data_IF_834775770491
#
_entry.id   IF_834775770491
#
_cell.length_a   1.000
_cell.length_b   1.000
_cell.length_c   1.000
_cell.angle_alpha   90.00
_cell.angle_beta   90.00
_cell.angle_gamma   90.00
#
_symmetry.space_group_name_H-M   'P 1'
#
loop_
_entity.id
_entity.type
_entity.pdbx_description
1 polymer ?
#
# COMPACT_ATOMS: atom_id res chain seq x y z
N UNK A 1 35.63 -56.21 -37.54
CA UNK A 1 35.04 -54.87 -36.29
C UNK A 1 33.89 -55.87 -35.00
N UNK A 2 34.68 -55.99 -34.30
CA UNK A 2 33.94 -56.47 -33.13
C UNK A 2 32.80 -56.04 -32.63
N UNK A 3 31.90 -55.93 -32.62
CA UNK A 3 30.60 -55.65 -31.70
C UNK A 3 30.39 -56.37 -30.42
N UNK A 4 31.08 -55.37 -28.93
CA UNK A 4 30.86 -55.74 -27.64
C UNK A 4 29.14 -55.30 -27.04
N UNK A 5 28.86 -56.37 -26.69
CA UNK A 5 27.44 -56.26 -25.83
C UNK A 5 27.46 -55.31 -25.01
N UNK A 6 26.46 -54.22 -24.99
CA UNK A 6 26.18 -53.36 -23.79
C UNK A 6 25.12 -53.83 -22.75
N UNK A 7 26.13 -53.92 -21.60
CA UNK A 7 25.60 -54.55 -20.10
C UNK A 7 24.29 -53.86 -20.36
N UNK A 8 23.36 -54.73 -20.78
CA UNK A 8 21.84 -54.57 -19.65
C UNK A 8 21.58 -54.27 -18.04
N UNK A 9 21.39 -53.16 -17.56
CA UNK A 9 21.21 -52.85 -16.61
C UNK A 9 20.35 -53.62 -15.48
N UNK A 10 20.96 -54.38 -14.75
CA UNK A 10 20.20 -55.40 -13.99
C UNK A 10 18.97 -54.72 -12.95
N UNK A 11 17.67 -54.67 -12.68
CA UNK A 11 16.79 -54.53 -11.66
C UNK A 11 17.23 -54.23 -10.49
N UNK A 12 17.30 -53.82 -9.79
CA UNK A 12 17.38 -53.52 -8.40
C UNK A 12 16.86 -54.74 -7.82
N UNK A 13 17.81 -55.93 -6.78
CA UNK A 13 17.62 -57.16 -6.24
C UNK A 13 16.45 -56.59 -5.22
N UNK A 14 15.28 -57.13 -5.23
CA UNK A 14 14.14 -56.88 -4.19
C UNK A 14 14.61 -57.81 -2.67
N UNK A 15 14.97 -56.97 -1.72
CA UNK A 15 15.67 -57.44 -0.48
C UNK A 15 14.51 -57.58 0.15
N UNK A 16 13.97 -58.63 0.74
CA UNK A 16 12.79 -58.74 1.88
C UNK A 16 13.49 -58.76 3.28
N UNK A 17 13.11 -57.84 3.84
CA UNK A 17 13.49 -57.83 5.36
C UNK A 17 13.05 -58.67 6.54
N UNK A 18 12.07 -58.73 5.68
CA UNK A 18 10.99 -60.12 6.65
C UNK A 18 10.38 -60.89 6.14
N UNK A 19 9.97 -62.09 6.93
CA UNK A 19 9.01 -63.13 6.32
C UNK A 19 8.18 -61.98 5.70
N UNK A 20 6.90 -61.50 6.45
CA UNK A 20 5.98 -61.28 6.36
C UNK A 20 5.64 -60.57 5.51
N UNK A 21 7.14 -59.76 4.99
CA UNK A 21 7.00 -58.74 3.78
C UNK A 21 6.96 -59.51 2.37
N UNK A 22 7.78 -60.84 2.54
CA UNK A 22 7.99 -61.68 1.28
C UNK A 22 6.10 -62.30 0.96
N UNK A 23 5.33 -62.35 1.62
CA UNK A 23 3.82 -63.04 2.11
C UNK A 23 3.00 -61.65 1.64
N UNK A 24 3.30 -60.46 1.41
CA UNK A 24 2.27 -59.09 1.45
C UNK A 24 1.59 -59.06 2.66
N UNK A 25 1.54 -59.01 3.60
CA UNK A 25 0.83 -59.23 4.82
C UNK A 25 0.25 -58.00 5.16
N UNK A 26 -1.30 -57.80 5.51
CA UNK A 26 -1.69 -57.00 5.34
C UNK A 26 -1.54 -56.10 6.45
N UNK A 27 -0.59 -56.59 7.67
CA UNK A 27 -0.09 -55.61 8.48
C UNK A 27 0.79 -54.72 8.35
N UNK A 28 2.09 -55.54 7.58
CA UNK A 28 3.26 -54.85 7.17
C UNK A 28 2.71 -53.78 5.68
N UNK A 29 1.94 -53.89 5.59
CA UNK A 29 1.22 -52.97 3.92
C UNK A 29 0.93 -51.65 5.17
N UNK A 30 0.13 -51.88 6.24
CA UNK A 30 -0.19 -50.78 7.12
C UNK A 30 0.77 -49.94 7.69
N UNK A 31 1.72 -50.80 8.05
CA UNK A 31 3.32 -50.36 8.82
C UNK A 31 3.86 -49.61 7.85
N UNK A 32 3.98 -50.15 6.70
CA UNK A 32 4.83 -49.07 5.31
C UNK A 32 4.44 -48.18 5.23
N UNK A 33 3.11 -48.13 5.07
CA UNK A 33 1.96 -46.94 4.64
C UNK A 33 2.47 -46.01 6.23
N UNK A 34 2.50 -46.21 7.37
CA UNK A 34 2.89 -45.53 8.27
C UNK A 34 4.31 -45.09 8.53
N UNK A 35 5.41 -45.77 7.94
CA UNK A 35 6.27 -45.33 8.30
C UNK A 35 7.28 -44.03 7.77
N UNK A 36 6.83 -43.67 6.99
CA UNK A 36 7.06 -42.29 6.19
C UNK A 36 6.26 -40.77 6.66
N UNK A 37 5.06 -41.20 7.62
CA UNK A 37 4.38 -40.07 8.45
C UNK A 37 5.26 -40.16 9.40
N UNK A 38 6.15 -39.08 9.60
CA UNK A 38 6.61 -38.56 10.93
C UNK A 38 5.31 -37.79 11.42
N UNK A 39 4.97 -37.95 12.53
CA UNK A 39 3.93 -37.56 13.38
C UNK A 39 4.30 -35.50 13.78
N UNK A 40 4.22 -35.30 12.53
CA UNK A 40 4.20 -33.51 12.84
C UNK A 40 3.24 -32.87 12.99
N UNK A 41 1.56 -33.21 12.23
CA UNK A 41 0.51 -32.69 12.28
C UNK A 41 0.31 -32.50 13.80
N UNK A 42 0.79 -31.77 14.63
CA UNK A 42 0.19 -30.10 15.38
C UNK A 42 1.20 -29.71 16.38
N UNK A 43 0.91 -28.28 16.58
CA UNK A 43 1.64 -27.30 16.90
C UNK A 43 2.19 -26.83 15.81
N UNK A 44 1.74 -25.62 15.07
CA UNK A 44 2.34 -24.21 14.95
C UNK A 44 3.84 -23.70 15.30
N UNK A 45 4.99 -23.81 14.38
CA UNK A 45 6.14 -23.26 14.60
C UNK A 45 5.58 -22.80 12.84
N UNK A 46 5.90 -21.60 12.40
CA UNK A 46 5.62 -21.27 11.08
C UNK A 46 7.31 -21.84 10.69
N UNK A 47 7.15 -23.01 10.03
CA UNK A 47 8.76 -22.83 9.13
C UNK A 47 9.13 -21.40 8.08
N UNK A 48 10.67 -21.98 8.30
CA UNK A 48 11.53 -20.66 7.34
C UNK A 48 10.63 -20.74 5.56
N UNK A 49 10.24 -21.42 5.10
CA UNK A 49 9.44 -21.79 4.01
C UNK A 49 8.31 -21.33 4.30
N UNK A 50 7.59 -21.23 4.97
CA UNK A 50 6.41 -20.59 5.23
C UNK A 50 6.09 -19.46 5.27
N UNK A 51 7.38 -18.91 6.18
CA UNK A 51 7.37 -17.16 6.16
C UNK A 51 8.22 -16.60 4.68
N UNK A 52 8.57 -17.71 4.36
CA UNK A 52 9.19 -17.41 3.02
C UNK A 52 8.02 -17.53 1.77
N UNK A 53 7.26 -18.06 1.85
CA UNK A 53 5.66 -18.12 1.02
C UNK A 53 4.80 -16.87 1.63
N UNK A 54 5.24 -16.14 3.04
CA UNK A 54 3.89 -15.18 3.20
C UNK A 54 4.69 -13.46 2.71
N UNK A 55 5.71 -13.84 2.65
CA UNK A 55 6.42 -12.76 2.25
C UNK A 55 6.72 -12.58 0.73
N UNK A 56 6.43 -13.66 -0.12
CA UNK A 56 6.30 -13.45 -1.27
C UNK A 56 4.72 -13.77 -1.93
N UNK A 57 3.76 -13.87 -1.12
CA UNK A 57 2.61 -13.20 -1.75
C UNK A 57 2.77 -12.07 -0.88
N UNK A 58 2.63 -11.42 -0.37
CA UNK A 58 2.89 -10.33 0.41
C UNK A 58 3.47 -9.37 -0.52
N UNK A 59 4.71 -9.63 -1.16
CA UNK A 59 5.21 -8.77 -2.34
C UNK A 59 4.89 -8.27 -3.30
N UNK A 60 4.09 -9.74 -3.86
CA UNK A 60 3.66 -9.53 -5.09
C UNK A 60 1.93 -8.77 -5.23
N UNK A 61 1.64 -8.53 -4.02
CA UNK A 61 0.35 -7.48 -3.71
C UNK A 61 0.77 -6.23 -3.45
N UNK A 62 1.75 -5.89 -3.12
CA UNK A 62 2.44 -5.09 -3.00
C UNK A 62 2.74 -4.45 -4.45
N UNK A 63 3.25 -5.13 -4.91
CA UNK A 63 3.87 -5.49 -6.22
C UNK A 63 2.79 -4.84 -7.39
N UNK A 64 1.26 -5.25 -7.42
CA UNK A 64 -0.06 -5.14 -8.03
C UNK A 64 -0.47 -3.84 -7.66
N UNK A 65 -0.23 -3.36 -6.32
CA UNK A 65 -0.23 -2.05 -5.98
C UNK A 65 0.22 -0.56 -6.48
N UNK A 66 1.73 -1.33 -7.60
CA UNK A 66 1.78 -0.68 -8.76
C UNK A 66 1.43 -0.07 -10.01
N UNK A 67 0.15 -0.74 -10.14
CA UNK A 67 -0.34 -0.55 -11.23
C UNK A 67 -0.51 0.97 -11.44
N UNK A 68 -0.52 1.06 -12.63
CA UNK A 68 -0.58 2.99 -13.22
C UNK A 68 -1.52 3.36 -12.51
N UNK A 69 -0.67 4.81 -12.03
CA UNK A 69 -1.17 5.50 -11.22
C UNK A 69 -2.39 6.22 -12.60
N UNK A 70 -3.51 6.66 -12.21
CA UNK A 70 -3.96 7.31 -13.38
C UNK A 70 -3.59 8.59 -14.03
N UNK A 71 -3.49 8.97 -15.04
CA UNK A 71 -2.62 9.99 -15.65
C UNK A 71 -3.23 11.56 -15.10
N UNK A 72 -2.66 12.29 -14.11
CA UNK A 72 -3.04 13.38 -13.87
C UNK A 72 -2.64 14.16 -14.90
N UNK A 73 -3.41 15.09 -15.45
CA UNK A 73 -2.84 16.27 -15.97
C UNK A 73 -2.77 17.68 -15.86
N UNK A 74 -1.71 18.40 -16.05
CA UNK A 74 -1.02 19.38 -15.68
C UNK A 74 -1.44 20.35 -16.95
N UNK A 75 -2.18 21.53 -16.32
CA UNK A 75 -3.04 22.55 -17.13
C UNK A 75 -2.10 23.83 -17.20
N UNK A 76 -1.19 24.16 -17.91
CA UNK A 76 -0.98 25.91 -17.87
C UNK A 76 -2.42 27.14 -17.73
N UNK A 77 -1.84 28.17 -17.43
CA UNK A 77 -2.32 29.34 -17.72
C UNK A 77 -2.14 29.80 -19.10
N UNK A 78 -3.63 29.41 -19.77
CA UNK A 78 -3.23 30.57 -21.40
C UNK A 78 -2.51 32.08 -21.47
N UNK A 79 -2.64 32.91 -20.28
CA UNK A 79 -2.42 33.97 -20.02
C UNK A 79 -1.87 34.01 -19.08
N UNK A 80 -0.56 34.48 -18.90
CA UNK A 80 -0.57 34.42 -17.06
C UNK A 80 -0.11 35.69 -16.69
N UNK A 81 -1.12 35.98 -15.75
CA UNK A 81 -1.36 37.31 -14.99
C UNK A 81 0.57 37.18 -14.08
N UNK A 82 0.87 38.47 -14.26
CA UNK A 82 2.32 39.25 -13.81
C UNK A 82 2.22 38.47 -12.39
N UNK A 83 1.00 38.94 -11.45
CA UNK A 83 1.64 38.78 -10.14
C UNK A 83 1.91 37.22 -9.55
N UNK A 84 1.04 36.30 -10.60
CA UNK A 84 0.86 34.86 -9.78
C UNK A 84 2.42 33.98 -10.57
N UNK A 85 2.56 33.94 -9.76
CA UNK A 85 3.81 32.84 -9.76
C UNK A 85 2.91 31.00 -9.07
N UNK A 86 3.15 30.65 -9.97
CA UNK A 86 2.69 29.27 -9.61
C UNK A 86 3.40 28.48 -8.14
N UNK A 87 2.40 27.56 -7.49
CA UNK A 87 3.18 27.15 -6.24
C UNK A 87 3.79 28.09 -5.17
N UNK A 88 3.51 29.49 -5.71
CA UNK A 88 3.76 30.14 -4.39
C UNK A 88 2.33 31.04 -3.81
N UNK A 89 2.48 30.84 -2.41
CA UNK A 89 0.66 32.07 -2.28
C UNK A 89 1.22 33.34 -2.30
N UNK A 90 -0.47 33.97 -2.18
CA UNK A 90 -0.48 35.10 -2.53
C UNK A 90 -1.08 35.96 -1.18
N UNK A 91 -1.16 36.93 -0.61
CA UNK A 91 -2.04 37.57 0.47
C UNK A 91 -2.37 38.50 0.19
N UNK A 92 -3.80 38.59 -0.10
CA UNK A 92 -4.67 39.77 -0.41
C UNK A 92 -5.24 40.46 1.10
N UNK A 93 -5.71 41.77 1.06
CA UNK A 93 -6.26 42.14 2.40
C UNK A 93 -7.45 42.49 1.81
N UNK A 94 -8.35 41.79 3.01
CA UNK A 94 -9.95 41.90 3.12
C UNK A 94 -10.69 42.32 3.86
N UNK A 95 -11.91 42.00 3.89
CA UNK A 95 -13.09 42.34 5.13
C UNK A 95 -13.90 40.99 5.54
N UNK A 96 -13.81 40.75 6.65
CA UNK A 96 -15.24 39.51 7.13
C UNK A 96 -15.99 40.02 7.30
N UNK A 97 -17.17 39.05 6.22
CA UNK A 97 -18.66 39.84 6.21
C UNK A 97 -19.35 38.58 7.19
N UNK A 98 -19.14 37.60 7.80
CA UNK A 98 -20.01 36.95 8.94
C UNK A 98 -20.55 37.30 9.84
N UNK A 99 -20.40 38.85 10.53
CA UNK A 99 -20.93 39.41 11.19
C UNK A 99 -20.72 40.93 11.33
N UNK A 100 -21.72 41.74 11.96
CA UNK A 100 -21.76 43.16 11.67
C UNK A 100 -20.09 43.54 12.01
N UNK A 101 -19.04 43.21 12.81
CA UNK A 101 -17.99 43.49 13.26
C UNK A 101 -16.96 44.04 12.04
N UNK A 102 -17.08 43.16 10.56
CA UNK A 102 -16.66 43.33 9.46
C UNK A 102 -14.86 43.64 9.82
N UNK A 103 -14.52 42.45 10.42
CA UNK A 103 -13.19 42.53 10.81
C UNK A 103 -12.24 42.54 9.23
N UNK A 104 -11.03 43.20 9.51
CA UNK A 104 -9.87 43.11 8.74
C UNK A 104 -9.02 41.57 8.60
N UNK A 105 -9.26 41.16 7.48
CA UNK A 105 -8.36 39.79 7.18
C UNK A 105 -7.43 40.08 6.10
N UNK A 106 -6.53 39.01 5.96
CA UNK A 106 -5.69 38.50 5.05
C UNK A 106 -5.80 37.33 4.69
N UNK A 107 -6.63 37.02 3.16
CA UNK A 107 -6.72 35.80 2.58
C UNK A 107 -5.52 35.28 1.68
N UNK A 108 -4.96 33.96 2.03
CA UNK A 108 -4.11 33.18 1.46
C UNK A 108 -4.52 32.73 0.18
N UNK A 109 -4.28 32.90 -0.73
CA UNK A 109 -4.82 32.54 -2.44
C UNK A 109 -3.68 31.71 -2.57
N UNK A 110 -4.07 30.61 -3.42
CA UNK A 110 -3.15 29.59 -4.40
C UNK A 110 -3.77 29.88 -6.30
N UNK A 111 -2.65 30.00 -6.52
CA UNK A 111 -3.35 30.51 -8.15
C UNK A 111 -4.50 31.28 -8.30
N UNK A 112 -5.29 32.18 -7.51
CA UNK A 112 -6.26 32.78 -7.29
C UNK A 112 -7.69 31.90 -6.15
N UNK A 113 -7.49 30.56 -5.91
CA UNK A 113 -8.15 30.17 -5.36
C UNK A 113 -8.04 30.84 -3.67
N UNK A 114 -9.12 31.24 -2.86
CA UNK A 114 -8.84 31.44 -1.75
C UNK A 114 -8.43 29.57 -0.64
N UNK A 115 -7.23 29.76 0.08
CA UNK A 115 -6.73 28.25 0.67
C UNK A 115 -6.91 28.57 2.34
N UNK A 116 -6.81 30.26 3.03
CA UNK A 116 -6.86 30.03 4.15
C UNK A 116 -6.88 31.96 4.52
N UNK A 117 -7.84 31.73 5.08
CA UNK A 117 -8.40 33.26 6.33
C UNK A 117 -7.04 33.35 7.45
N UNK A 118 -6.42 34.69 7.50
CA UNK A 118 -5.73 34.74 8.82
C UNK A 118 -6.48 36.49 9.08
N UNK A 119 -6.36 36.68 10.23
CA UNK A 119 -6.58 38.31 11.07
C UNK A 119 -5.37 39.37 10.29
N UNK A 120 -5.48 40.37 9.92
CA UNK A 120 -4.99 41.55 9.68
C UNK A 120 -4.34 42.27 11.21
N UNK A 121 -2.97 41.95 11.04
CA UNK A 121 -2.19 42.43 12.04
C UNK A 121 -2.57 44.29 12.42
N UNK A 122 -2.61 44.74 11.39
CA UNK A 122 -2.65 46.19 11.22
C UNK A 122 -3.90 46.55 11.66
N UNK A 123 -5.15 45.76 11.39
CA UNK A 123 -6.64 45.80 11.89
C UNK A 123 -7.30 46.56 13.36
N UNK A 124 -7.60 47.31 13.36
CA UNK A 124 -7.64 47.19 14.89
C UNK A 124 -8.57 46.67 15.51
N UNK A 125 -9.63 45.71 14.52
CA UNK A 125 -10.99 44.51 15.31
C UNK A 125 -10.01 43.08 15.65
N UNK A 126 -9.19 42.87 14.39
CA UNK A 126 -8.78 41.62 14.19
C UNK A 126 -7.33 41.18 14.80
N UNK A 127 -6.14 42.73 14.82
CA UNK A 127 -4.41 42.48 15.65
C UNK A 127 -3.79 41.04 15.10
N UNK A 128 -4.22 40.32 13.93
CA UNK A 128 -3.64 39.45 13.95
C UNK A 128 -4.46 38.03 14.00
N UNK A 129 -5.77 38.00 14.61
CA UNK A 129 -6.22 36.98 14.52
C UNK A 129 -8.06 37.37 14.20
N UNK A 130 -8.65 35.83 13.99
CA UNK A 130 -9.93 35.67 13.61
C UNK A 130 -10.61 35.18 13.92
N UNK A 131 -11.83 34.90 14.63
CA UNK A 131 -12.90 34.11 15.25
C UNK A 131 -13.32 33.02 14.40
N UNK A 132 -13.98 31.89 15.30
CA UNK A 132 -14.46 30.47 14.76
C UNK A 132 -15.04 30.85 13.26
N UNK A 133 -16.27 31.81 13.39
CA UNK A 133 -16.97 31.81 12.21
C UNK A 133 -16.30 32.45 10.97
N UNK A 134 -15.42 33.83 11.24
CA UNK A 134 -14.54 34.36 10.22
C UNK A 134 -13.63 32.98 9.32
N UNK A 135 -13.34 32.46 10.37
CA UNK A 135 -12.11 30.82 10.09
C UNK A 135 -12.71 30.05 8.87
N UNK A 136 -13.91 29.65 9.37
CA UNK A 136 -15.16 29.06 8.58
C UNK A 136 -15.86 29.44 7.31
N UNK A 137 -15.84 30.78 7.11
CA UNK A 137 -16.58 31.31 6.17
C UNK A 137 -16.20 30.96 4.78
N UNK A 138 -15.00 30.33 5.10
CA UNK A 138 -14.38 30.03 3.83
C UNK A 138 -14.42 28.60 2.87
N UNK A 139 -15.45 27.91 4.04
CA UNK A 139 -16.41 26.97 3.22
C UNK A 139 -17.58 27.23 2.47
N UNK A 140 -17.81 28.36 3.66
CA UNK A 140 -19.28 28.29 2.62
C UNK A 140 -18.85 29.15 1.53
N UNK A 141 -17.55 29.72 0.68
CA UNK A 141 -17.36 29.72 -0.87
C UNK A 141 -17.08 28.76 -1.40
N UNK A 142 -17.14 27.34 -0.84
CA UNK A 142 -16.62 26.06 -1.39
C UNK A 142 -18.07 24.89 -0.98
N UNK A 143 -18.81 25.65 -0.27
CA UNK A 143 -20.15 24.54 -0.69
C UNK A 143 -20.71 24.39 -2.00
N UNK A 144 -21.03 23.12 -1.93
CA UNK A 144 -21.55 22.75 -3.43
C UNK A 144 -23.07 23.22 -3.66
#
# INVERSE_FOLDING_TARGET
>A
MSGTPTKTGEAPRKHWQTLAELHDSPEVRALREQEFLTPSEEVTEPSRRDFLKLIGAGAAFAAAGCARRPVEKILPYIKVPEEIIPGKALWYASTCGECPASCGLLVKTREGRPIKLEGMKEHPLSRGGLCARGQASLLNLYDP
#
